data_IF_318961702254
#
_entry.id   IF_318961702254
#
_cell.length_a   1.000
_cell.length_b   1.000
_cell.length_c   1.000
_cell.angle_alpha   90.00
_cell.angle_beta   90.00
_cell.angle_gamma   90.00
#
_symmetry.space_group_name_H-M   'P 1'
#
loop_
_entity.id
_entity.type
_entity.pdbx_description
1 polymer ?
#
# COMPACT_ATOMS: atom_id res chain seq x y z
N UNK A 1 0.74 29.56 26.18
CA UNK A 1 0.55 28.86 26.45
C UNK A 1 0.72 27.27 27.03
N UNK A 2 1.23 26.91 28.05
CA UNK A 2 1.96 26.03 28.26
C UNK A 2 1.78 24.44 28.53
N UNK A 3 2.46 23.68 27.70
CA UNK A 3 2.40 22.17 27.66
C UNK A 3 3.85 21.67 27.75
N UNK A 4 4.29 22.03 29.32
CA UNK A 4 5.11 21.11 30.08
C UNK A 4 4.84 20.10 31.14
N UNK A 5 4.27 19.01 30.99
CA UNK A 5 3.91 18.14 31.35
C UNK A 5 5.26 16.93 32.36
N UNK A 6 5.47 17.73 33.14
CA UNK A 6 6.79 16.24 33.55
C UNK A 6 6.02 15.26 34.63
N UNK A 7 5.99 13.79 33.53
CA UNK A 7 6.29 12.13 34.05
C UNK A 7 7.25 12.27 34.88
N UNK A 8 7.09 12.08 36.00
CA UNK A 8 8.12 11.50 36.62
C UNK A 8 7.79 9.73 37.19
N UNK A 9 8.15 8.82 36.58
CA UNK A 9 7.75 7.83 36.99
C UNK A 9 8.06 6.61 35.91
N UNK A 10 9.32 5.73 36.16
CA UNK A 10 9.82 4.99 35.62
C UNK A 10 8.82 3.68 34.81
N UNK A 11 8.72 4.03 33.60
CA UNK A 11 8.63 2.95 32.34
C UNK A 11 9.57 3.62 31.01
N UNK A 12 10.52 3.19 30.55
CA UNK A 12 10.63 3.70 29.28
C UNK A 12 9.11 2.96 28.55
N UNK A 13 8.35 4.00 28.00
CA UNK A 13 7.46 3.84 27.46
C UNK A 13 8.06 2.57 25.85
N UNK A 14 7.97 1.74 26.21
CA UNK A 14 8.24 0.19 25.06
C UNK A 14 7.33 1.35 24.03
N UNK A 15 8.12 1.97 22.92
CA UNK A 15 7.33 2.04 21.60
C UNK A 15 7.49 1.23 20.73
N UNK A 16 6.12 1.44 20.93
CA UNK A 16 5.62 -0.75 20.23
C UNK A 16 5.96 -0.72 18.60
N UNK A 17 7.39 -1.91 19.23
CA UNK A 17 8.17 -2.39 18.53
C UNK A 17 7.59 -2.18 17.10
N UNK A 18 6.12 -3.01 17.05
CA UNK A 18 5.26 -3.42 15.59
C UNK A 18 5.35 -2.00 15.27
N UNK A 19 4.36 -1.03 15.89
CA UNK A 19 4.44 0.30 14.87
C UNK A 19 5.48 0.15 14.75
N UNK A 20 6.82 1.08 15.52
CA UNK A 20 8.16 1.25 14.52
C UNK A 20 8.30 0.41 13.40
N UNK A 21 8.46 -1.41 13.44
CA UNK A 21 8.34 -1.83 12.23
C UNK A 21 7.39 -1.78 11.28
N UNK A 22 6.60 -1.40 11.61
CA UNK A 22 5.06 -1.02 10.16
C UNK A 22 5.67 0.23 9.83
N UNK A 23 6.12 0.78 10.37
CA UNK A 23 6.00 2.70 10.14
C UNK A 23 7.34 2.54 9.16
N UNK A 24 8.20 1.73 9.75
CA UNK A 24 9.49 1.87 8.77
C UNK A 24 9.04 1.17 7.42
N UNK A 25 8.13 -0.30 7.54
CA UNK A 25 7.88 -0.17 6.18
C UNK A 25 7.02 0.34 5.60
N UNK A 26 5.94 1.02 5.48
CA UNK A 26 5.17 2.02 5.24
C UNK A 26 6.08 3.38 4.16
N UNK A 27 7.35 3.72 5.01
CA UNK A 27 7.75 4.73 4.82
C UNK A 27 8.89 4.13 3.53
N UNK A 28 9.35 2.99 3.55
CA UNK A 28 9.64 2.34 2.04
C UNK A 28 8.61 2.37 0.81
N UNK A 29 7.58 1.96 1.10
CA UNK A 29 6.67 2.27 0.28
C UNK A 29 6.01 3.04 -0.54
N UNK A 30 6.48 4.68 0.20
CA UNK A 30 6.38 5.86 -0.38
C UNK A 30 5.65 6.73 0.48
N UNK A 31 6.11 6.41 2.14
CA UNK A 31 5.64 7.05 2.61
C UNK A 31 4.17 7.23 3.91
N UNK A 32 3.77 8.15 4.94
CA UNK A 32 2.29 8.63 5.40
C UNK A 32 1.62 10.04 4.12
N UNK A 33 2.90 10.47 3.54
CA UNK A 33 1.96 11.64 2.85
C UNK A 33 1.69 11.02 1.61
N UNK A 34 1.79 9.65 0.90
CA UNK A 34 0.84 9.23 -0.35
C UNK A 34 -0.61 9.15 0.01
N UNK A 35 -1.53 8.41 -1.13
CA UNK A 35 -2.78 8.35 -0.70
C UNK A 35 -3.39 7.28 0.61
N UNK A 36 -2.60 6.42 0.80
CA UNK A 36 -2.00 5.41 1.53
C UNK A 36 -2.56 6.30 3.03
N UNK A 37 -1.89 7.09 3.59
CA UNK A 37 -1.80 8.07 4.75
C UNK A 37 -3.10 9.09 4.45
N UNK A 38 -3.36 9.75 3.48
CA UNK A 38 -4.09 10.58 3.48
C UNK A 38 -5.71 9.92 3.65
N UNK A 39 -6.02 8.56 3.24
CA UNK A 39 -7.41 7.74 3.58
C UNK A 39 -7.54 7.26 4.74
N UNK A 40 -6.09 7.23 6.06
CA UNK A 40 -6.72 7.15 7.47
C UNK A 40 -6.56 8.46 8.18
N UNK A 41 -5.98 9.73 7.56
CA UNK A 41 -6.14 10.70 7.76
C UNK A 41 -7.50 11.55 8.02
N UNK A 42 -8.00 11.44 7.11
CA UNK A 42 -9.16 11.75 6.81
C UNK A 42 -10.14 10.97 7.74
N UNK A 43 -10.05 9.48 8.14
CA UNK A 43 -11.04 8.78 9.35
C UNK A 43 -10.38 9.26 10.56
N UNK A 44 -9.56 9.81 11.06
CA UNK A 44 -8.70 10.20 12.48
C UNK A 44 -9.88 10.91 13.31
N UNK A 45 -10.56 11.42 13.21
CA UNK A 45 -11.83 12.18 13.64
C UNK A 45 -13.04 11.15 14.18
N UNK A 46 -12.87 9.98 13.24
CA UNK A 46 -13.97 9.00 13.98
C UNK A 46 -13.51 7.94 14.42
N UNK A 47 -12.56 7.29 13.51
CA UNK A 47 -11.70 6.31 13.98
C UNK A 47 -9.90 6.16 13.57
N UNK A 48 -9.22 6.92 15.10
CA UNK A 48 -8.44 7.47 15.12
C UNK A 48 -7.41 6.11 14.95
N UNK A 49 -7.47 5.05 16.05
CA UNK A 49 -7.42 3.61 16.04
C UNK A 49 -7.29 2.94 14.47
N UNK A 50 -7.49 3.06 13.67
CA UNK A 50 -7.55 2.70 12.18
C UNK A 50 -6.06 2.89 12.08
N UNK A 51 -5.70 3.51 11.79
CA UNK A 51 -4.51 3.95 11.37
C UNK A 51 -3.27 3.02 11.91
N UNK A 52 -3.27 3.12 13.44
CA UNK A 52 -2.54 2.47 14.11
C UNK A 52 -2.72 0.67 13.95
N UNK A 53 -3.84 0.34 13.72
CA UNK A 53 -4.53 -0.99 13.18
C UNK A 53 -3.29 -1.58 11.93
N UNK A 54 -3.53 -0.82 11.18
CA UNK A 54 -2.40 -1.20 9.45
C UNK A 54 -1.30 -1.08 9.94
N UNK A 55 -0.92 0.03 11.05
CA UNK A 55 0.95 -0.02 11.25
C UNK A 55 1.09 -1.18 11.84
N UNK A 56 0.67 -1.13 12.82
CA UNK A 56 0.56 -2.67 13.59
C UNK A 56 0.71 -3.70 13.20
N UNK A 57 -0.49 -4.35 12.56
CA UNK A 57 -0.42 -5.42 12.59
C UNK A 57 -0.21 -5.67 10.50
N UNK A 58 -1.38 -4.65 9.65
CA UNK A 58 -0.59 -5.13 8.51
C UNK A 58 0.69 -4.85 7.64
N UNK A 59 1.07 -3.85 8.10
CA UNK A 59 2.59 -3.73 8.00
C UNK A 59 3.46 -4.81 9.06
N UNK A 60 3.26 -3.92 10.27
CA UNK A 60 4.50 -4.46 11.44
C UNK A 60 4.44 -6.19 11.52
N UNK A 61 3.29 -6.44 11.68
CA UNK A 61 3.45 -8.43 11.77
C UNK A 61 3.42 -9.02 10.28
N UNK A 62 2.63 -8.78 9.64
CA UNK A 62 1.88 -9.27 8.02
C UNK A 62 3.29 -9.20 6.90
N UNK A 63 3.12 -7.77 6.55
CA UNK A 63 3.86 -6.66 5.94
C UNK A 63 5.90 -7.25 5.36
N UNK A 64 5.95 -6.85 6.95
CA UNK A 64 7.66 -7.12 7.36
C UNK A 64 8.15 -8.62 7.38
N UNK A 65 7.26 -9.64 7.19
CA UNK A 65 7.90 -11.38 7.49
C UNK A 65 8.66 -11.87 6.42
N UNK A 66 9.65 -12.09 6.53
CA UNK A 66 10.46 -12.86 5.50
C UNK A 66 9.71 -13.68 4.60
N UNK A 67 10.68 -14.06 2.98
CA UNK A 67 10.05 -14.99 2.28
C UNK A 67 9.39 -14.15 0.97
N UNK A 68 8.77 -12.99 0.64
CA UNK A 68 8.88 -12.35 -0.11
C UNK A 68 9.14 -10.93 -0.46
N UNK A 69 9.51 -10.57 -0.98
CA UNK A 69 9.99 -8.95 -1.34
C UNK A 69 9.06 -8.09 -1.26
N UNK A 70 8.91 -6.71 -1.25
CA UNK A 70 8.17 -5.34 -0.88
C UNK A 70 7.17 -5.94 -2.31
N UNK A 71 7.96 -6.23 -3.81
CA UNK A 71 6.81 -6.07 -5.16
C UNK A 71 6.37 -7.35 -5.16
N UNK A 72 6.50 -8.24 -4.70
CA UNK A 72 6.09 -9.84 -4.90
C UNK A 72 4.55 -9.43 -4.08
N UNK A 73 4.78 -8.78 -2.55
CA UNK A 73 4.00 -8.77 -1.80
C UNK A 73 2.80 -7.38 -2.20
N UNK A 74 3.20 -6.72 -2.86
CA UNK A 74 1.96 -5.67 -3.50
C UNK A 74 1.15 -6.28 -4.98
N UNK A 75 1.95 -7.02 -5.16
CA UNK A 75 1.34 -7.92 -6.57
C UNK A 75 0.23 -8.38 -5.70
N UNK A 76 0.59 -9.09 -5.19
CA UNK A 76 -0.36 -10.39 -4.19
C UNK A 76 -1.90 -9.25 -3.50
N UNK A 77 -0.86 -8.60 -3.28
CA UNK A 77 -2.31 -7.61 -2.79
C UNK A 77 -3.51 -6.88 -3.40
N UNK A 78 -2.97 -6.44 -4.82
CA UNK A 78 -3.15 -5.41 -6.05
C UNK A 78 -4.05 -7.16 -6.22
N UNK A 79 -3.98 -7.95 -6.22
CA UNK A 79 -4.65 -9.20 -6.83
C UNK A 79 -5.70 -9.25 -6.11
N UNK A 80 -5.61 -9.57 -4.50
CA UNK A 80 -6.95 -9.51 -4.27
C UNK A 80 -7.61 -8.06 -3.96
N UNK A 81 -6.94 -6.92 -4.22
CA UNK A 81 -7.88 -5.83 -4.26
C UNK A 81 -8.93 -6.05 -5.39
N UNK A 82 -8.65 -6.33 -6.74
CA UNK A 82 -9.21 -6.54 -7.89
C UNK A 82 -9.95 -7.28 -7.75
N UNK A 83 -10.07 -8.75 -6.75
CA UNK A 83 -10.80 -9.43 -6.59
C UNK A 83 -11.98 -8.88 -5.95
N UNK A 84 -12.14 -8.27 -4.45
CA UNK A 84 -12.66 -7.67 -3.63
C UNK A 84 -13.85 -6.57 -4.23
N UNK A 85 -13.09 -5.73 -5.32
CA UNK A 85 -13.83 -4.56 -6.24
C UNK A 85 -13.94 -3.82 -5.20
N UNK A 86 -14.40 -2.43 -5.57
CA UNK A 86 -14.96 -1.34 -5.05
C UNK A 86 -13.58 -0.76 -4.23
N UNK A 87 -12.46 -1.17 -4.07
CA UNK A 87 -11.19 -1.16 -3.31
C UNK A 87 -10.45 0.17 -3.81
N UNK A 88 -11.23 1.21 -5.03
CA UNK A 88 -10.46 2.55 -5.68
C UNK A 88 -9.48 3.10 -4.99
N UNK A 89 -9.56 3.80 -3.96
CA UNK A 89 -8.23 4.34 -3.13
C UNK A 89 -7.30 3.41 -2.78
N UNK A 90 -7.48 2.23 -2.34
CA UNK A 90 -6.63 1.50 -1.69
C UNK A 90 -5.54 0.49 -2.93
N UNK A 91 -6.38 0.68 -4.09
CA UNK A 91 -6.14 0.19 -5.26
C UNK A 91 -4.99 1.35 -5.63
N UNK A 92 -5.63 2.94 -6.18
CA UNK A 92 -3.82 3.28 -6.17
C UNK A 92 -3.40 3.66 -5.20
N UNK A 93 -3.44 3.58 -3.91
CA UNK A 93 -2.24 3.23 -3.16
C UNK A 93 -1.63 2.35 -3.19
N UNK A 94 -1.50 1.05 -3.84
CA UNK A 94 -1.26 -0.07 -3.90
C UNK A 94 -0.37 0.17 -4.88
N UNK A 95 -0.86 0.32 -6.33
CA UNK A 95 -0.36 0.67 -7.33
C UNK A 95 0.77 1.61 -7.17
N UNK A 96 0.92 2.58 -6.41
CA UNK A 96 1.54 3.84 -6.12
C UNK A 96 3.30 2.96 -5.25
N UNK A 97 2.78 1.92 -4.45
CA UNK A 97 3.66 1.34 -3.50
C UNK A 97 3.92 0.44 -4.50
N UNK A 98 3.83 -0.53 -4.93
CA UNK A 98 4.33 -1.49 -6.02
C UNK A 98 4.94 -1.25 -6.73
N UNK A 99 4.99 -0.03 -7.43
CA UNK A 99 6.39 0.97 -8.52
C UNK A 99 6.95 1.30 -7.47
N UNK A 100 7.06 1.88 -6.25
CA UNK A 100 8.26 2.56 -5.54
C UNK A 100 8.86 1.37 -5.00
N UNK A 101 8.53 0.11 -4.65
CA UNK A 101 8.72 -0.91 -4.67
C UNK A 101 9.82 -1.83 -6.04
N UNK A 102 9.45 -1.10 -6.93
CA UNK A 102 10.59 -1.55 -7.94
C UNK A 102 9.80 -2.51 -8.87
N UNK A 103 8.43 -2.81 -8.53
CA UNK A 103 7.50 -3.18 -9.63
C UNK A 103 7.48 -2.95 -10.95
N UNK A 104 8.14 -3.29 -12.15
CA UNK A 104 7.46 -2.76 -13.43
C UNK A 104 6.17 -2.36 -13.80
N UNK A 105 5.72 -1.71 -14.92
CA UNK A 105 4.40 -1.06 -15.18
C UNK A 105 3.70 -2.24 -16.15
N UNK A 106 4.68 -3.07 -16.43
CA UNK A 106 4.05 -4.23 -17.89
C UNK A 106 3.82 -5.57 -16.63
N UNK A 107 4.51 -5.60 -15.25
CA UNK A 107 4.08 -6.86 -14.45
C UNK A 107 3.04 -6.27 -13.98
N UNK A 108 2.29 -5.11 -13.21
CA UNK A 108 0.98 -4.47 -12.48
C UNK A 108 -0.07 -5.00 -13.43
N UNK A 109 -0.06 -4.49 -14.99
CA UNK A 109 -0.36 -4.81 -16.13
C UNK A 109 -0.82 -6.62 -16.44
N UNK A 110 0.10 -7.53 -16.42
CA UNK A 110 -0.36 -8.41 -16.13
C UNK A 110 -0.91 -9.08 -14.75
N UNK A 111 -0.67 -8.79 -13.87
CA UNK A 111 -1.06 -9.43 -12.43
C UNK A 111 -2.11 -9.05 -12.45
N UNK A 112 -2.85 -7.75 -13.01
CA UNK A 112 -4.27 -7.11 -12.80
C UNK A 112 -5.04 -7.46 -14.55
N UNK A 113 -4.13 -8.41 -15.84
CA UNK A 113 -4.96 -9.09 -16.41
C UNK A 113 -4.97 -10.84 -15.75
N UNK A 114 -4.29 -11.22 -14.87
CA UNK A 114 -4.50 -12.44 -14.68
C UNK A 114 -5.52 -12.90 -13.75
N UNK A 115 -5.77 -11.62 -13.29
CA UNK A 115 -7.14 -11.84 -12.17
C UNK A 115 -8.56 -11.82 -13.51
N UNK A 116 -8.33 -11.98 -14.58
CA UNK A 116 -9.48 -11.84 -14.96
C UNK A 116 -10.47 -13.41 -15.19
N UNK A 117 -9.76 -14.36 -15.33
CA UNK A 117 -10.56 -15.73 -15.01
C UNK A 117 -11.43 -15.86 -13.78
N UNK A 118 -10.62 -15.18 -12.99
CA UNK A 118 -11.31 -15.74 -11.03
C UNK A 118 -12.02 -14.44 -10.97
N UNK A 119 -11.92 -13.03 -11.20
CA UNK A 119 -12.39 -12.31 -10.83
C UNK A 119 -13.51 -11.41 -11.49
N UNK A 120 -13.39 -12.04 -13.33
CA UNK A 120 -14.30 -11.35 -14.35
C UNK A 120 -14.05 -9.92 -15.01
N UNK A 121 -14.50 -9.45 -15.76
CA UNK A 121 -14.26 -8.33 -16.49
C UNK A 121 -14.91 -6.75 -15.96
N UNK A 122 -15.55 -7.31 -15.50
CA UNK A 122 -16.12 -5.71 -14.92
C UNK A 122 -14.97 -5.26 -13.44
N UNK A 123 -14.78 -6.14 -12.71
CA UNK A 123 -13.38 -5.81 -12.06
C UNK A 123 -12.06 -5.58 -12.58
N UNK A 124 -11.54 -6.23 -13.27
CA UNK A 124 -10.62 -5.95 -14.27
C UNK A 124 -10.31 -4.98 -15.22
N UNK A 125 -11.44 -4.56 -15.35
CA UNK A 125 -11.62 -3.18 -15.93
C UNK A 125 -11.90 -1.95 -15.51
N UNK A 126 -12.31 -2.13 -13.95
CA UNK A 126 -12.07 -0.80 -13.04
C UNK A 126 -10.73 -0.82 -12.66
N UNK A 127 -10.24 -2.02 -12.12
CA UNK A 127 -8.70 -1.83 -12.09
C UNK A 127 -7.54 -1.37 -12.75
N UNK A 128 -8.11 -1.94 -13.91
CA UNK A 128 -6.54 -1.12 -15.37
C UNK A 128 -6.98 0.42 -15.76
N UNK A 129 -8.21 0.61 -15.11
CA UNK A 129 -8.79 2.17 -14.94
C UNK A 129 -8.12 3.25 -14.20
N UNK A 130 -7.66 2.20 -12.89
CA UNK A 130 -7.28 2.88 -12.09
C UNK A 130 -5.57 2.58 -12.16
N UNK A 131 -5.30 1.86 -13.04
CA UNK A 131 -3.96 1.27 -13.18
C UNK A 131 -3.13 2.63 -13.99
N UNK A 132 -4.37 3.28 -15.39
CA UNK A 132 -4.11 3.96 -15.73
C UNK A 132 -4.08 5.05 -15.50
N UNK A 133 -4.54 5.60 -14.52
CA UNK A 133 -4.31 7.03 -14.06
C UNK A 133 -2.98 7.00 -13.24
N UNK A 134 -3.00 5.76 -11.99
CA UNK A 134 -1.93 5.91 -11.50
C UNK A 134 -0.43 6.24 -12.36
N UNK A 135 -0.55 4.71 -13.71
CA UNK A 135 1.05 4.78 -14.38
C UNK A 135 0.91 6.34 -15.52
N UNK A 136 -0.29 7.20 -15.89
CA UNK A 136 -0.16 8.55 -16.08
C UNK A 136 0.27 9.41 -15.36
N UNK A 137 -0.13 9.99 -14.40
CA UNK A 137 0.53 10.60 -13.27
C UNK A 137 1.98 10.53 -13.01
N UNK A 138 2.49 9.31 -13.20
CA UNK A 138 3.82 9.10 -13.42
C UNK A 138 4.72 9.10 -15.11
N UNK A 139 4.34 9.62 -15.65
CA UNK A 139 4.82 9.41 -17.19
C UNK A 139 5.26 7.98 -17.38
N UNK A 140 4.64 7.32 -16.78
CA UNK A 140 5.32 5.48 -17.58
C UNK A 140 3.99 5.04 -18.42
N UNK A 141 3.51 5.58 -19.32
CA UNK A 141 2.66 5.67 -20.58
C UNK A 141 3.61 6.01 -21.94
N UNK A 142 2.87 4.86 -22.91
CA UNK A 142 2.58 4.07 -23.20
C UNK A 142 3.04 2.71 -22.04
N UNK A 143 2.62 1.96 -21.35
CA UNK A 143 3.23 0.53 -21.12
C UNK A 143 3.92 -0.56 -22.23
N UNK A 144 5.28 -0.60 -22.54
CA UNK A 144 5.92 -1.35 -23.35
C UNK A 144 6.05 -2.78 -22.90
N UNK A 145 5.34 -4.14 -23.11
CA UNK A 145 5.86 -5.34 -23.20
C UNK A 145 7.04 -5.86 -23.25
N UNK A 146 7.83 -5.42 -23.38
CA UNK A 146 9.39 -5.55 -23.44
C UNK A 146 10.86 -5.83 -22.34
N UNK A 147 9.74 -5.43 -20.99
CA UNK A 147 10.17 -5.71 -19.57
C UNK A 147 10.39 -6.92 -19.04
N UNK A 148 9.77 -8.08 -19.81
CA UNK A 148 10.31 -9.65 -19.07
C UNK A 148 11.45 -9.99 -19.46
N UNK A 149 12.35 -9.37 -20.97
CA UNK A 149 14.17 -9.29 -20.81
C UNK A 149 14.79 -8.95 -19.78
N UNK A 150 15.55 -8.93 -18.61
CA UNK A 150 16.11 -9.50 -18.33
C UNK A 150 16.54 -10.17 -16.80
#
# INVERSE_FOLDING_TARGET
MHWLGVFAGGKLAIVNERFQRGAARQAELGGAGGVRGRVYDELADIAPDLHRFAVEFAYGDIHSRPGLDAGRRELVILGVLVALGDTRPQLEAHLGSALNAGVAPGEIVEAILQALPYAGFPRVLAAMAVARTVLESRDLLPVTTNSLAQ
#
